data_IF_203370828900
#
_entry.id   IF_203370828900
#
_cell.length_a   1.000
_cell.length_b   1.000
_cell.length_c   1.000
_cell.angle_alpha   90.00
_cell.angle_beta   90.00
_cell.angle_gamma   90.00
#
_symmetry.space_group_name_H-M   'P 1'
#
loop_
_entity.id
_entity.type
_entity.pdbx_description
1 polymer ?
#
# COMPACT_ATOMS: atom_id res chain seq x y z
N UNK A 1 -4.99 -5.94 -1.12
CA UNK A 1 -5.57 -5.17 0.03
C UNK A 1 -5.49 -4.39 0.43
N UNK A 2 -5.62 -3.04 0.11
CA UNK A 2 -5.18 -1.80 0.40
C UNK A 2 -7.00 -0.97 1.55
N UNK A 3 -6.10 -0.68 2.19
CA UNK A 3 -7.27 0.30 3.37
C UNK A 3 -6.89 1.85 2.99
N UNK A 4 -7.47 2.76 3.38
CA UNK A 4 -7.31 4.23 3.36
C UNK A 4 -8.31 4.75 4.03
N UNK A 5 -7.67 5.89 4.95
CA UNK A 5 -8.65 6.82 5.75
C UNK A 5 -8.11 8.04 5.76
N UNK A 6 -9.17 8.67 5.58
CA UNK A 6 -9.00 10.22 5.86
C UNK A 6 -7.93 10.57 7.29
N UNK A 7 -7.00 11.43 7.30
CA UNK A 7 -6.69 11.80 8.53
C UNK A 7 -6.46 13.09 8.73
N UNK A 8 -6.61 14.04 10.47
CA UNK A 8 -6.90 15.26 10.33
C UNK A 8 -5.21 15.66 10.74
N UNK A 9 -4.60 14.59 10.77
CA UNK A 9 -3.05 14.98 10.63
C UNK A 9 -2.22 15.86 9.93
N UNK A 10 -1.09 16.62 10.01
CA UNK A 10 -0.52 17.36 8.81
C UNK A 10 0.28 16.15 7.35
N UNK A 11 0.54 14.77 7.99
CA UNK A 11 1.51 14.02 7.10
C UNK A 11 0.70 13.15 6.86
N UNK A 12 0.69 12.10 5.98
CA UNK A 12 0.57 11.06 5.65
C UNK A 12 0.57 9.56 6.41
N UNK A 13 0.25 8.71 6.90
CA UNK A 13 0.87 7.74 7.12
C UNK A 13 0.56 6.53 6.67
N UNK A 14 1.67 5.68 6.71
CA UNK A 14 1.61 3.84 5.88
C UNK A 14 1.85 2.87 6.76
N UNK A 15 0.82 2.20 7.05
CA UNK A 15 0.86 0.66 7.71
C UNK A 15 0.78 -0.46 6.09
N UNK A 16 1.96 -0.86 6.68
CA UNK A 16 2.07 -2.56 6.09
C UNK A 16 1.79 -3.82 6.72
N UNK A 17 0.95 -4.14 6.44
CA UNK A 17 0.59 -5.76 7.09
C UNK A 17 1.25 -7.11 6.34
N UNK A 18 2.41 -7.50 6.57
CA UNK A 18 2.67 -8.70 6.09
C UNK A 18 2.62 -10.02 6.67
N UNK A 19 1.55 -10.80 6.72
CA UNK A 19 1.28 -11.98 7.47
C UNK A 19 2.45 -13.14 7.32
N UNK A 20 3.12 -13.60 8.39
CA UNK A 20 3.88 -15.15 8.20
C UNK A 20 3.47 -15.97 7.32
N UNK A 21 1.89 -16.18 7.42
CA UNK A 21 1.70 -16.79 6.05
C UNK A 21 1.98 -16.81 4.66
N UNK A 22 1.53 -15.95 4.36
CA UNK A 22 1.74 -15.16 2.96
C UNK A 22 3.24 -14.84 2.43
N UNK A 23 4.23 -15.28 3.27
CA UNK A 23 5.55 -15.12 3.07
C UNK A 23 6.35 -15.21 4.25
N UNK A 24 6.56 -16.86 4.04
CA UNK A 24 7.28 -17.52 5.03
C UNK A 24 9.29 -17.08 5.24
N UNK A 25 9.28 -16.72 4.42
CA UNK A 25 11.10 -16.06 4.82
C UNK A 25 10.73 -14.65 4.85
N UNK A 26 11.80 -14.25 5.84
CA UNK A 26 12.00 -12.85 6.70
C UNK A 26 12.32 -11.80 5.21
N UNK A 27 13.47 -12.49 4.64
CA UNK A 27 13.77 -11.53 3.33
C UNK A 27 12.92 -11.11 2.30
N UNK A 28 11.88 -12.07 2.15
CA UNK A 28 10.50 -11.95 1.14
C UNK A 28 9.64 -10.90 1.87
N UNK A 29 9.35 -11.08 2.94
CA UNK A 29 8.60 -9.58 3.72
C UNK A 29 9.39 -8.22 4.08
N UNK A 30 10.87 -8.19 3.90
CA UNK A 30 11.82 -7.22 4.09
C UNK A 30 11.60 -6.59 2.88
N UNK A 31 11.41 -7.18 2.23
CA UNK A 31 11.54 -6.65 0.16
C UNK A 31 9.86 -5.63 0.31
N UNK A 32 8.93 -6.71 0.68
CA UNK A 32 7.59 -5.89 0.11
C UNK A 32 7.74 -5.03 1.36
N UNK A 33 7.84 -4.69 2.58
CA UNK A 33 7.70 -3.62 3.27
C UNK A 33 8.63 -2.38 2.80
N UNK A 34 9.97 -3.01 2.40
CA UNK A 34 10.88 -1.53 1.73
C UNK A 34 10.12 -1.03 0.54
N UNK A 35 9.57 -2.36 -0.69
CA UNK A 35 8.86 -1.44 -1.74
C UNK A 35 7.79 -0.88 -1.79
N UNK A 36 6.79 -0.86 -0.47
CA UNK A 36 5.65 -0.61 -0.50
C UNK A 36 6.04 0.86 -0.05
N UNK A 37 7.21 1.09 1.06
CA UNK A 37 7.37 2.34 1.48
C UNK A 37 8.23 3.26 0.62
N UNK A 38 9.24 2.81 -0.40
CA UNK A 38 9.62 3.60 -1.61
C UNK A 38 8.63 3.90 -2.64
N UNK A 39 7.59 2.89 -2.35
CA UNK A 39 6.67 3.94 -3.23
C UNK A 39 5.34 4.73 -2.91
N UNK A 40 5.36 4.85 -1.75
CA UNK A 40 4.38 5.53 -0.86
C UNK A 40 5.57 6.43 -0.33
N UNK A 41 6.74 6.49 -0.36
CA UNK A 41 7.91 7.71 0.02
C UNK A 41 7.88 8.83 -1.52
N UNK A 42 8.21 7.91 -2.66
CA UNK A 42 7.70 8.74 -4.16
C UNK A 42 6.28 8.93 -4.30
N UNK A 43 5.49 8.93 -3.60
CA UNK A 43 4.01 9.39 -3.69
C UNK A 43 3.62 10.57 -2.94
N UNK A 44 4.54 11.49 -3.27
CA UNK A 44 3.84 12.54 -2.55
C UNK A 44 1.92 12.52 -2.10
N UNK A 45 1.83 12.06 -0.72
CA UNK A 45 0.28 11.80 -0.52
C UNK A 45 -0.42 13.07 0.64
N UNK A 46 -1.73 13.72 0.42
CA UNK A 46 -2.35 14.51 0.96
C UNK A 46 -2.31 13.53 2.35
N UNK A 47 -2.62 14.00 3.35
CA UNK A 47 -2.35 13.84 4.96
C UNK A 47 -3.28 12.91 4.86
N UNK A 48 -3.52 11.17 4.92
CA UNK A 48 -4.13 9.90 4.94
C UNK A 48 -3.86 8.78 5.47
N UNK A 49 -4.70 8.27 6.16
CA UNK A 49 -3.82 6.57 6.80
C UNK A 49 -4.14 5.76 5.71
N UNK A 50 -3.18 5.45 4.97
CA UNK A 50 -3.24 3.77 4.26
C UNK A 50 -2.96 2.70 4.73
N UNK A 51 -3.60 1.84 4.88
CA UNK A 51 -3.07 0.30 4.76
C UNK A 51 -2.72 -0.85 4.29
N UNK A 52 -1.59 -1.50 3.69
CA UNK A 52 -1.30 -2.03 2.85
C UNK A 52 -1.92 -3.48 3.35
N UNK A 53 -2.34 -4.59 2.90
CA UNK A 53 -2.60 -5.56 3.77
C UNK A 53 -2.16 -6.95 2.42
N UNK A 54 -1.24 -8.07 2.52
CA UNK A 54 -1.06 -9.30 1.74
C UNK A 54 -2.56 -9.64 1.99
N UNK A 55 -2.96 -9.82 0.88
CA UNK A 55 -4.04 -10.86 0.73
C UNK A 55 -4.02 -12.36 0.20
N UNK A 56 -2.70 -12.59 -0.79
CA UNK A 56 -2.20 -13.99 -1.08
C UNK A 56 -1.17 -14.24 -0.40
N UNK A 57 -0.29 -15.66 -0.52
CA UNK A 57 0.98 -15.94 -0.03
C UNK A 57 1.48 -15.64 -1.18
N UNK A 58 2.91 -15.08 -1.33
CA UNK A 58 3.76 -14.97 -2.21
C UNK A 58 4.76 -16.14 -1.80
N UNK A 59 5.02 -17.34 -2.68
CA UNK A 59 5.76 -18.48 -2.10
C UNK A 59 4.72 -19.28 -1.79
N UNK A 60 4.28 -20.22 -1.97
CA UNK A 60 3.83 -21.47 -1.49
C UNK A 60 4.74 -22.37 -1.75
N UNK A 61 5.56 -23.07 -0.88
CA UNK A 61 6.42 -24.24 -0.83
C UNK A 61 7.30 -24.91 -1.68
N UNK A 62 6.88 -24.40 -2.88
CA UNK A 62 7.25 -25.63 -4.23
C UNK A 62 8.31 -24.76 -5.20
N UNK A 63 8.65 -23.70 -5.24
CA UNK A 63 9.87 -23.53 -6.32
C UNK A 63 11.08 -22.86 -5.45
N UNK A 64 11.95 -23.11 -6.42
CA UNK A 64 13.23 -22.18 -6.05
C UNK A 64 13.09 -20.65 -5.98
N UNK A 65 13.93 -20.58 -4.58
CA UNK A 65 14.09 -19.09 -4.46
C UNK A 65 14.31 -18.17 -5.65
N UNK A 66 12.86 -16.90 -5.53
CA UNK A 66 13.30 -16.16 -6.39
C UNK A 66 12.20 -16.03 -7.86
N UNK A 67 11.35 -16.40 -8.08
CA UNK A 67 10.63 -15.87 -8.73
C UNK A 67 10.56 -14.68 -9.37
N UNK A 68 11.40 -13.47 -9.93
CA UNK A 68 11.65 -12.36 -9.73
C UNK A 68 10.62 -11.85 -10.43
N UNK A 69 10.07 -12.84 -11.40
CA UNK A 69 8.03 -12.69 -12.30
C UNK A 69 7.49 -12.23 -10.34
N UNK A 70 7.41 -12.93 -9.41
CA UNK A 70 6.22 -13.32 -8.69
C UNK A 70 6.34 -11.86 -7.96
N UNK A 71 7.63 -11.56 -7.61
CA UNK A 71 8.25 -10.03 -7.52
C UNK A 71 7.84 -8.74 -8.55
N UNK A 72 7.97 -8.92 -9.62
CA UNK A 72 7.35 -8.14 -10.30
C UNK A 72 5.75 -7.97 -10.56
N UNK A 73 5.83 -9.06 -10.71
CA UNK A 73 3.87 -9.06 -10.55
C UNK A 73 3.22 -8.78 -9.83
N UNK A 74 4.13 -8.95 -7.94
CA UNK A 74 3.40 -8.06 -6.58
C UNK A 74 3.70 -7.15 -6.60
N UNK A 75 4.63 -6.53 -7.59
CA UNK A 75 5.08 -4.95 -7.34
C UNK A 75 3.96 -4.25 -8.27
N UNK A 76 3.84 -4.95 -9.49
CA UNK A 76 2.88 -4.11 -10.57
C UNK A 76 0.82 -4.10 -10.24
N UNK A 77 1.36 -4.97 -8.80
CA UNK A 77 -0.35 -5.09 -8.20
C UNK A 77 -0.46 -4.09 -7.52
N UNK A 78 0.44 -4.62 -6.15
CA UNK A 78 0.83 -3.11 -5.46
C UNK A 78 0.88 -1.78 -6.09
N UNK A 79 1.67 -1.33 -7.17
CA UNK A 79 1.38 -0.34 -7.31
C UNK A 79 0.21 0.27 -8.31
N UNK A 80 -0.47 -0.91 -8.79
CA UNK A 80 -1.69 -0.26 -9.25
C UNK A 80 -3.01 -0.12 -8.43
N UNK A 81 -3.07 -1.09 -7.04
CA UNK A 81 -3.66 -0.68 -6.25
C UNK A 81 -3.83 0.28 -5.36
N UNK A 82 -2.27 0.86 -5.32
CA UNK A 82 -1.91 2.52 -4.86
C UNK A 82 -2.12 3.02 -5.18
N UNK A 83 -1.92 3.15 -7.12
CA UNK A 83 -2.13 4.76 -7.81
C UNK A 83 -4.19 4.54 -7.85
N UNK A 84 -4.70 3.33 -8.00
CA UNK A 84 -6.09 3.22 -8.00
C UNK A 84 -6.98 3.77 -6.62
N UNK A 85 -5.90 3.47 -5.58
CA UNK A 85 -6.39 4.42 -4.13
C UNK A 85 -5.81 5.70 -4.05
N UNK A 86 -4.83 5.88 -4.32
CA UNK A 86 -4.51 7.75 -4.38
C UNK A 86 -5.67 8.56 -5.11
N UNK A 87 -5.96 7.78 -6.72
CA UNK A 87 -6.98 8.37 -7.20
C UNK A 87 -8.49 8.17 -6.37
N UNK A 88 -8.63 7.55 -5.89
CA UNK A 88 -9.81 7.17 -5.08
C UNK A 88 -10.11 7.95 -3.75
N UNK A 89 -8.75 8.56 -3.04
CA UNK A 89 -8.83 9.16 -1.88
C UNK A 89 -8.63 10.94 -2.42
N UNK A 90 -8.20 10.95 -3.27
CA UNK A 90 -7.79 12.60 -3.81
C UNK A 90 -9.64 12.97 -4.75
N UNK A 91 -10.27 12.27 -4.80
CA UNK A 91 -11.44 12.55 -4.71
C UNK A 91 -12.47 12.45 -3.34
N UNK A 92 -12.01 11.80 -3.11
CA UNK A 92 -12.89 11.85 -1.14
C UNK A 92 -12.22 12.99 -0.14
N UNK A 93 -11.10 13.36 -0.50
CA UNK A 93 -10.40 14.94 0.06
C UNK A 93 -10.88 15.77 -0.51
N UNK A 94 -11.12 16.02 -1.92
CA UNK A 94 -11.81 17.23 -2.34
C UNK A 94 -13.46 17.53 -1.86
N UNK A 95 -13.85 17.01 -0.72
CA UNK A 95 -15.42 17.75 -0.40
C UNK A 95 -14.88 19.33 -0.08
N UNK A 96 -15.98 20.00 -0.71
CA UNK A 96 -15.79 21.83 -0.56
C UNK A 96 -16.37 22.02 1.25
N UNK A 97 -15.32 23.03 1.66
CA UNK A 97 -15.28 23.56 2.70
C UNK A 97 -17.18 24.23 2.79
N UNK A 98 -17.73 23.70 4.17
CA UNK A 98 -18.92 23.95 4.09
C UNK A 98 -19.39 25.43 4.36
N UNK A 99 -20.15 25.97 3.38
CA UNK A 99 -20.22 27.35 3.45
C UNK A 99 -20.91 28.01 4.43
N UNK A 100 -19.74 28.45 4.94
CA UNK A 100 -19.90 29.73 5.97
C UNK A 100 -20.92 30.74 5.97
N UNK A 101 -21.69 29.98 7.13
CA UNK A 101 -23.23 30.89 6.94
C UNK A 101 -23.25 32.13 7.70
N UNK A 102 -23.44 33.27 7.56
CA UNK A 102 -23.19 34.60 7.91
C UNK A 102 -23.64 34.40 9.21
#
# INVERSE_FOLDING_TARGET
>A
MLYTRHNQLPHARLGVVVAKRFAPRAATRNTIKRVTRELFRNSALPPVDCVVRLSRAVNSKDGPATTARLKAELRDELSRLFAAQVAAQARSSAAPPPPSVP
#
